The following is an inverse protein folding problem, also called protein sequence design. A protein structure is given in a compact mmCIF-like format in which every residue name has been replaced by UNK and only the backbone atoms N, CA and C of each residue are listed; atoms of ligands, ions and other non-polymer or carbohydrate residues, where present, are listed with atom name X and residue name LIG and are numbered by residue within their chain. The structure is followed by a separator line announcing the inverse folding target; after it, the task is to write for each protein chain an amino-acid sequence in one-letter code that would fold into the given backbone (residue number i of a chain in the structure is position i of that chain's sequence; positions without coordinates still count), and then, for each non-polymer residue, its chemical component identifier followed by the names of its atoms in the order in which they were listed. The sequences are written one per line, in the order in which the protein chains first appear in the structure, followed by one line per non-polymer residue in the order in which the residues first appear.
data_IF_308467873849
#
_entry.id   IF_308467873849
#
_cell.length_a   1.000
_cell.length_b   1.000
_cell.length_c   1.000
_cell.angle_alpha   90.00
_cell.angle_beta   90.00
_cell.angle_gamma   90.00
#
_symmetry.space_group_name_H-M   'P 1'
#
loop_
_entity.id
_entity.type
_entity.pdbx_description
1 polymer ?
#
# COMPACT_ATOMS: atom_id res chain seq x y z
N UNK A 1 -6.13 15.86 -5.22
CA UNK A 1 -5.25 15.86 -4.10
C UNK A 1 -4.28 14.28 -5.41
N UNK A 2 -3.11 14.04 -4.76
CA UNK A 2 -2.65 12.85 -5.69
C UNK A 2 -3.13 11.41 -5.33
N UNK A 3 -2.73 10.59 -5.87
CA UNK A 3 -2.70 9.08 -5.76
C UNK A 3 -2.47 8.68 -7.17
N UNK A 4 -2.23 7.43 -6.70
CA UNK A 4 -1.89 6.40 -7.74
C UNK A 4 -2.65 5.12 -7.97
N UNK A 5 -3.22 4.56 -9.19
CA UNK A 5 -4.34 4.27 -9.48
C UNK A 5 -4.35 3.62 -10.97
N UNK A 6 -4.39 2.49 -10.97
CA UNK A 6 -4.94 1.38 -12.21
C UNK A 6 -6.32 1.39 -12.36
N UNK A 7 -6.53 1.88 -13.99
CA UNK A 7 -7.81 2.06 -14.32
C UNK A 7 -8.05 1.12 -15.59
N UNK A 8 -9.08 -0.10 -15.71
CA UNK A 8 -9.74 -1.07 -16.87
C UNK A 8 -10.43 -0.39 -17.05
N UNK A 9 -10.53 0.35 -18.91
CA UNK A 9 -11.50 1.08 -19.31
C UNK A 9 -12.11 0.11 -20.37
N UNK A 10 -13.62 -0.17 -19.99
CA UNK A 10 -14.03 -0.82 -20.91
C UNK A 10 -14.94 -0.34 -21.96
N UNK A 11 -15.68 -1.22 -22.55
CA UNK A 11 -17.30 -0.63 -23.27
C UNK A 11 -18.32 0.16 -22.62
N UNK A 12 -18.35 -0.44 -21.50
CA UNK A 12 -19.26 -0.02 -20.35
C UNK A 12 -19.00 1.55 -20.24
N UNK A 13 -17.62 1.65 -20.42
CA UNK A 13 -16.95 3.09 -19.84
C UNK A 13 -17.33 4.03 -21.06
N UNK A 14 -17.52 3.57 -22.67
CA UNK A 14 -17.54 3.93 -23.36
C UNK A 14 -16.42 3.77 -24.38
N UNK A 15 -15.43 2.86 -23.82
CA UNK A 15 -14.26 2.80 -24.63
C UNK A 15 -14.77 1.80 -25.53
N UNK A 16 -13.96 2.38 -26.93
CA UNK A 16 -14.51 1.74 -28.78
C UNK A 16 -13.10 0.40 -28.69
N UNK A 17 -12.47 0.80 -28.47
CA UNK A 17 -11.39 -0.19 -28.90
C UNK A 17 -11.56 -1.77 -28.51
N UNK A 18 -11.12 -2.59 -29.31
CA UNK A 18 -10.96 -4.02 -29.53
C UNK A 18 -10.61 -4.77 -28.19
N UNK A 19 -9.49 -4.20 -27.08
CA UNK A 19 -9.47 -4.73 -26.25
C UNK A 19 -9.56 -3.71 -25.00
N UNK A 20 -10.10 -4.07 -23.29
CA UNK A 20 -10.25 -2.80 -22.34
C UNK A 20 -8.46 -1.92 -22.63
N UNK A 21 -8.67 -0.26 -22.26
CA UNK A 21 -7.93 0.62 -21.92
C UNK A 21 -7.35 0.48 -20.79
N UNK A 22 -6.38 0.43 -20.55
CA UNK A 22 -5.46 0.37 -19.44
C UNK A 22 -4.85 1.83 -19.29
N UNK A 23 -5.61 2.27 -18.37
CA UNK A 23 -5.09 4.01 -18.08
C UNK A 23 -4.27 4.09 -16.19
N UNK A 24 -3.73 4.94 -16.29
CA UNK A 24 -2.95 4.86 -15.36
C UNK A 24 -2.84 5.95 -15.12
N UNK A 25 -3.18 6.38 -13.64
CA UNK A 25 -3.06 7.38 -12.65
C UNK A 25 -2.10 7.60 -12.11
N UNK A 26 -0.60 8.55 -12.62
CA UNK A 26 0.49 8.55 -12.21
C UNK A 26 0.86 9.12 -10.84
N UNK A 27 2.02 8.27 -10.20
CA UNK A 27 2.38 8.47 -8.73
C UNK A 27 3.08 9.81 -9.33
N UNK A 28 3.34 11.33 -8.47
CA UNK A 28 4.24 12.25 -8.63
C UNK A 28 5.53 12.08 -7.72
N UNK A 29 6.53 12.71 -7.98
CA UNK A 29 7.44 12.73 -7.79
C UNK A 29 7.96 13.79 -6.31
N UNK A 30 6.70 14.68 -6.49
CA UNK A 30 6.52 15.95 -5.28
C UNK A 30 5.32 15.27 -4.04
N UNK A 31 4.86 14.19 -4.66
CA UNK A 31 3.85 13.48 -4.13
C UNK A 31 2.38 14.31 -3.24
N UNK A 32 2.17 14.31 -2.26
CA UNK A 32 1.55 15.70 -1.85
C UNK A 32 1.80 16.81 -1.87
N UNK A 33 2.35 17.34 -2.75
CA UNK A 33 3.17 18.88 -3.04
C UNK A 33 3.68 18.88 -1.88
N UNK A 34 4.96 17.91 -1.60
CA UNK A 34 6.30 18.23 -1.01
C UNK A 34 5.50 18.66 0.73
N UNK A 35 3.93 18.01 0.74
CA UNK A 35 3.47 18.50 2.49
C UNK A 35 4.22 17.47 3.19
N UNK A 36 4.07 17.52 4.80
CA UNK A 36 4.40 16.62 5.46
C UNK A 36 5.59 17.21 6.39
N UNK A 37 6.01 16.30 7.66
CA UNK A 37 6.82 16.09 8.27
C UNK A 37 8.27 16.36 7.36
N UNK A 38 9.37 17.26 7.40
CA UNK A 38 10.53 16.46 6.94
C UNK A 38 11.23 15.34 7.67
N UNK A 39 11.73 14.70 6.64
CA UNK A 39 12.55 13.95 6.83
C UNK A 39 14.07 14.20 8.00
N UNK A 40 14.69 13.21 8.33
CA UNK A 40 16.32 13.91 8.73
C UNK A 40 17.28 14.61 7.17
N UNK A 41 17.01 14.90 6.02
CA UNK A 41 17.48 15.01 5.15
C UNK A 41 16.98 16.07 4.44
N UNK A 42 15.64 16.75 5.61
CA UNK A 42 14.98 17.77 5.16
C UNK A 42 13.97 17.94 3.98
N UNK A 43 13.69 16.60 3.73
CA UNK A 43 12.92 16.21 2.77
C UNK A 43 10.99 16.10 2.94
N UNK A 44 10.04 16.71 3.07
CA UNK A 44 8.78 15.97 3.36
C UNK A 44 8.73 14.87 3.01
N UNK A 45 8.11 14.00 3.97
CA UNK A 45 7.30 12.31 3.44
C UNK A 45 6.67 12.37 2.44
N UNK A 46 5.80 13.35 2.36
CA UNK A 46 4.94 13.60 0.84
C UNK A 46 4.25 12.12 0.78
N UNK A 47 3.48 11.64 1.46
CA UNK A 47 2.89 10.72 1.47
C UNK A 47 1.38 10.95 0.51
N UNK A 48 0.87 10.42 -0.55
CA UNK A 48 -0.25 10.50 -1.59
C UNK A 48 -1.42 10.52 -0.24
N UNK A 49 -2.74 10.76 -0.81
CA UNK A 49 -3.84 10.62 -0.11
C UNK A 49 -4.34 9.55 -0.09
N UNK A 50 -4.26 8.95 -1.04
CA UNK A 50 -4.49 6.99 -1.08
C UNK A 50 -3.82 6.00 -0.29
N UNK A 51 -2.44 6.97 0.57
CA UNK A 51 -1.34 6.03 1.60
C UNK A 51 -0.25 5.74 0.69
N UNK A 52 -0.32 5.81 -0.17
CA UNK A 52 1.05 5.33 -0.92
C UNK A 52 2.35 6.19 -0.90
N UNK A 53 3.44 6.57 -1.32
CA UNK A 53 4.23 7.26 -1.19
C UNK A 53 4.59 7.78 -1.93
N UNK A 54 5.28 9.02 -2.48
CA UNK A 54 5.81 9.58 -3.60
C UNK A 54 6.77 8.67 -3.85
N UNK A 55 7.34 9.24 -5.44
CA UNK A 55 7.76 8.34 -6.29
C UNK A 55 7.74 8.12 -7.77
N UNK A 56 8.43 7.66 -8.34
CA UNK A 56 8.17 7.71 -10.00
C UNK A 56 8.21 6.10 -10.38
N UNK A 57 7.06 6.24 -11.72
CA UNK A 57 7.25 4.73 -12.53
C UNK A 57 7.83 4.54 -13.61
N UNK A 58 8.73 3.80 -13.82
CA UNK A 58 9.47 3.18 -14.78
C UNK A 58 8.16 1.98 -15.77
N UNK A 59 8.21 2.67 -17.17
CA UNK A 59 7.41 1.71 -18.12
C UNK A 59 8.21 1.18 -19.02
N UNK A 60 8.39 0.09 -19.45
CA UNK A 60 8.94 -0.47 -19.95
C UNK A 60 8.16 -1.70 -21.41
N UNK A 61 8.50 -0.88 -22.38
CA UNK A 61 7.90 -1.94 -23.51
C UNK A 61 8.85 -2.40 -24.39
N UNK A 62 8.03 -3.93 -24.84
CA UNK A 62 8.38 -4.49 -25.35
C UNK A 62 7.22 -5.09 -26.75
N UNK A 63 7.29 -4.73 -27.76
CA UNK A 63 6.47 -4.69 -28.90
C UNK A 63 4.79 -3.76 -28.45
N UNK A 64 3.65 -4.57 -28.07
CA UNK A 64 2.83 -3.93 -27.86
C UNK A 64 2.47 -4.33 -26.43
N UNK A 65 3.36 -5.10 -25.34
CA UNK A 65 3.48 -5.44 -24.40
C UNK A 65 4.18 -4.69 -23.28
N UNK A 66 3.91 -4.23 -21.95
CA UNK A 66 4.38 -3.05 -21.35
C UNK A 66 4.50 -4.05 -19.61
N UNK A 67 5.00 -3.53 -19.23
CA UNK A 67 5.24 -3.50 -17.63
C UNK A 67 5.30 -2.32 -17.11
N UNK A 68 4.66 -1.75 -15.87
CA UNK A 68 5.00 -0.52 -14.90
C UNK A 68 5.67 -0.80 -13.56
N UNK A 69 6.84 -0.31 -13.24
CA UNK A 69 7.55 -0.53 -11.97
C UNK A 69 7.13 0.78 -10.98
N UNK A 70 6.87 0.63 -9.92
CA UNK A 70 7.08 1.78 -9.41
C UNK A 70 7.76 1.40 -8.08
N UNK A 71 8.02 3.30 -7.95
CA UNK A 71 9.65 2.97 -7.17
C UNK A 71 9.38 4.05 -6.47
N UNK A 72 9.20 4.17 -4.68
CA UNK A 72 8.64 4.73 -3.58
C UNK A 72 10.31 5.60 -3.62
N UNK A 73 10.35 7.35 -3.67
CA UNK A 73 11.63 7.81 -3.20
C UNK A 73 12.11 7.04 -2.03
N UNK A 74 13.32 7.39 -2.16
CA UNK A 74 14.28 7.34 -0.84
C UNK A 74 13.82 5.62 -0.48
N UNK A 75 13.59 4.33 -1.38
CA UNK A 75 12.91 3.56 -0.67
C UNK A 75 13.71 2.34 -1.74
N UNK A 76 14.27 1.12 -1.32
CA UNK A 76 14.47 0.07 -2.09
C UNK A 76 13.80 0.11 -3.43
N UNK A 77 14.03 -0.60 -4.48
CA UNK A 77 13.12 -0.84 -5.38
C UNK A 77 12.44 -1.96 -5.32
N UNK A 78 12.55 -2.99 -4.36
CA UNK A 78 11.81 -4.21 -4.08
C UNK A 78 10.80 -3.93 -3.15
N UNK A 79 11.07 -2.23 -2.35
CA UNK A 79 9.64 -2.10 -1.69
C UNK A 79 8.57 -1.72 -2.07
N UNK A 80 7.61 -2.55 -2.33
CA UNK A 80 6.69 -2.72 -3.72
C UNK A 80 5.12 -1.66 -2.54
N UNK A 81 5.04 -2.64 -1.02
CA UNK A 81 3.96 -2.59 -0.23
C UNK A 81 4.14 -2.02 1.17
N UNK A 82 3.32 -1.66 1.89
CA UNK A 82 3.45 -1.41 3.35
C UNK A 82 2.09 -2.49 4.44
N UNK A 83 2.89 -3.37 5.12
CA UNK A 83 1.53 -3.66 5.92
C UNK A 83 1.89 -3.01 6.98
N UNK A 84 0.58 -2.78 7.46
CA UNK A 84 -0.34 -2.57 9.02
C UNK A 84 -0.71 -3.21 9.39
N UNK A 85 -0.74 -3.21 10.68
CA UNK A 85 -0.92 -4.10 11.92
C UNK A 85 -0.63 -3.36 13.21
N UNK A 86 -1.37 -3.78 14.26
CA UNK A 86 -1.14 -3.09 15.52
C UNK A 86 0.53 -3.60 15.75
N UNK A 87 1.42 -2.67 16.76
CA UNK A 87 2.56 -3.32 17.26
C UNK A 87 2.60 -4.59 17.99
N UNK A 88 1.47 -3.81 18.49
CA UNK A 88 1.19 -5.24 20.15
C UNK A 88 -0.43 -5.70 20.17
N UNK A 89 -0.36 -6.70 20.39
CA UNK A 89 -2.11 -7.06 20.27
C UNK A 89 -1.73 -8.42 21.86
N UNK A 90 -3.03 -8.52 22.37
CA UNK A 90 -3.30 -9.34 23.15
C UNK A 90 -3.69 -11.01 22.67
N UNK A 91 -3.61 -11.86 23.22
CA UNK A 91 -3.82 -13.44 22.53
C UNK A 91 -5.36 -13.48 22.58
N UNK A 92 -6.49 -12.77 23.35
CA UNK A 92 -7.48 -12.88 22.54
C UNK A 92 -7.88 -11.77 21.19
N UNK A 93 -7.22 -10.72 21.06
CA UNK A 93 -7.51 -10.13 19.69
C UNK A 93 -7.01 -10.83 18.49
N UNK A 94 -5.78 -11.94 18.80
CA UNK A 94 -5.79 -12.33 17.42
C UNK A 94 -7.04 -13.43 17.03
N UNK A 95 -7.26 -13.19 15.57
CA UNK A 95 -8.39 -13.77 15.10
C UNK A 95 -9.19 -12.50 14.55
N UNK A 96 -9.20 -11.22 15.41
CA UNK A 96 -10.11 -10.24 15.14
C UNK A 96 -9.23 -8.94 14.77
N UNK A 97 -8.03 -8.76 14.63
CA UNK A 97 -6.75 -7.89 14.41
C UNK A 97 -6.80 -7.98 12.60
N UNK A 98 -7.08 -6.79 12.28
CA UNK A 98 -7.29 -6.78 11.06
C UNK A 98 -5.66 -6.44 10.43
N UNK A 99 -5.24 -6.84 9.35
CA UNK A 99 -4.45 -6.67 8.59
C UNK A 99 -4.96 -6.05 7.47
N UNK A 100 -3.75 -4.66 6.82
CA UNK A 100 -3.98 -4.19 6.19
C UNK A 100 -2.65 -3.83 5.22
N UNK A 101 -2.67 -3.90 3.70
CA UNK A 101 -1.54 -3.75 2.98
C UNK A 101 -2.23 -3.17 1.73
N UNK A 102 -0.86 -1.87 1.59
CA UNK A 102 -1.48 -1.36 0.59
C UNK A 102 0.08 -1.65 0.06
N UNK A 103 -0.48 -1.71 -1.39
CA UNK A 103 0.35 -2.47 -2.50
C UNK A 103 0.26 -1.29 -3.53
N UNK A 104 1.51 -0.59 -3.43
CA UNK A 104 1.67 0.98 -4.00
C UNK A 104 1.04 1.06 -5.25
N UNK A 105 1.74 0.22 -6.30
CA UNK A 105 0.97 -0.28 -7.80
C UNK A 105 -0.22 -1.17 -8.15
N UNK A 106 -0.27 -1.60 -6.87
CA UNK A 106 -1.16 -3.07 -7.02
C UNK A 106 -2.78 -2.58 -7.82
N UNK A 107 -3.52 -2.78 -8.48
CA UNK A 107 -4.76 -3.11 -8.96
C UNK A 107 -5.58 -4.05 -9.03
N UNK A 108 -6.73 -4.08 -9.53
CA UNK A 108 -7.39 -5.12 -9.82
C UNK A 108 -7.49 -6.84 -10.09
N UNK A 109 -6.12 -6.32 -11.05
CA UNK A 109 -5.76 -8.22 -10.94
C UNK A 109 -4.42 -8.70 -9.99
N UNK A 110 -4.17 -7.57 -9.05
CA UNK A 110 -3.02 -8.09 -7.87
C UNK A 110 -3.92 -8.96 -7.31
N UNK A 111 -2.95 -10.15 -6.84
CA UNK A 111 -3.17 -11.14 -6.14
C UNK A 111 -2.32 -10.81 -4.62
N UNK A 112 -2.78 -11.04 -3.35
CA UNK A 112 -2.19 -10.60 -2.13
C UNK A 112 -2.49 -12.00 -1.38
N UNK A 113 -1.37 -12.46 -0.56
CA UNK A 113 -1.85 -13.38 0.38
C UNK A 113 -0.66 -13.14 1.76
N UNK A 114 -1.43 -13.43 2.70
CA UNK A 114 -0.27 -13.57 3.75
C UNK A 114 -0.12 -14.49 4.59
N UNK A 115 1.09 -14.69 5.37
CA UNK A 115 1.01 -15.95 5.91
C UNK A 115 2.20 -15.70 7.52
N UNK A 116 2.39 -16.13 8.12
CA UNK A 116 2.26 -15.81 9.48
C UNK A 116 3.93 -17.02 10.09
N UNK A 117 4.66 -16.51 10.51
CA UNK A 117 6.12 -17.52 11.02
C UNK A 117 6.65 -17.77 10.17
N UNK A 118 6.63 -17.97 8.87
CA UNK A 118 7.24 -18.69 7.86
C UNK A 118 6.81 -20.54 8.04
N UNK A 119 5.81 -20.23 8.21
CA UNK A 119 4.77 -21.61 8.27
C UNK A 119 3.43 -21.30 8.25
N UNK A 120 3.09 -22.74 7.39
CA UNK A 120 1.57 -23.11 6.93
C UNK A 120 1.43 -22.37 5.55
N UNK A 121 -0.03 -22.20 4.87
CA UNK A 121 -0.71 -22.00 4.08
C UNK A 121 -0.70 -20.68 4.06
N UNK A 122 -0.30 -19.88 2.89
CA UNK A 122 -0.76 -18.62 2.12
C UNK A 122 -2.25 -18.08 2.29
N UNK A 123 -3.14 -17.43 3.64
CA UNK A 123 -3.93 -17.00 3.32
C UNK A 123 -4.50 -15.91 2.71
N UNK A 124 -5.25 -16.00 1.16
CA UNK A 124 -5.48 -14.88 0.73
C UNK A 124 -6.30 -13.56 1.22
N UNK A 125 -6.03 -12.47 0.61
CA UNK A 125 -6.18 -11.16 1.83
C UNK A 125 -7.57 -10.63 0.30
N UNK A 126 -8.37 -10.23 1.20
CA UNK A 126 -9.48 -9.61 0.30
C UNK A 126 -9.19 -8.17 -0.18
N UNK A 127 -9.42 -7.60 -1.60
CA UNK A 127 -8.99 -6.15 -1.99
C UNK A 127 -10.14 -5.68 -1.38
N UNK A 128 -9.76 -4.20 -0.68
CA UNK A 128 -10.87 -2.87 -0.36
C UNK A 128 -10.72 -1.93 -0.73
N UNK A 129 -11.51 -1.15 -1.30
CA UNK A 129 -11.65 0.20 -1.78
C UNK A 129 -12.11 1.69 -0.55
N UNK A 130 -10.95 1.63 0.89
CA UNK A 130 -10.92 2.50 1.54
C UNK A 130 -10.18 3.32 2.28
N UNK A 131 -10.05 4.09 2.79
CA UNK A 131 -8.54 4.67 3.26
C UNK A 131 -7.85 3.87 4.16
N UNK A 132 -6.16 3.81 3.73
CA UNK A 132 -5.45 3.25 4.35
C UNK A 132 -5.11 3.70 5.74
N UNK A 133 -5.33 2.91 6.85
CA UNK A 133 -5.52 3.07 8.72
C UNK A 133 -4.00 4.08 8.83
N UNK A 134 -2.63 3.31 8.28
CA UNK A 134 -1.27 3.86 8.59
C UNK A 134 -1.62 5.24 7.86
N UNK A 135 -2.17 5.55 6.88
CA UNK A 135 -2.23 7.06 6.59
C UNK A 135 -2.83 7.68 6.82
N UNK A 136 -4.33 7.88 7.80
CA UNK A 136 -5.04 8.02 8.58
C UNK A 136 -4.03 8.30 10.07
N UNK A 137 -3.24 7.59 10.27
CA UNK A 137 -2.81 7.18 11.89
C UNK A 137 -1.96 8.72 11.89
N UNK A 138 -1.52 8.79 10.46
CA UNK A 138 -0.53 9.98 10.39
C UNK A 138 -0.90 10.63 9.95
N UNK A 139 -1.80 11.41 9.34
CA UNK A 139 -2.54 12.20 9.29
C UNK A 139 -3.09 12.98 10.45
N UNK A 140 -3.52 12.09 11.15
CA UNK A 140 -4.38 12.21 13.10
C UNK A 140 -3.01 13.41 13.58
N UNK A 141 -2.32 11.94 13.53
CA UNK A 141 -0.58 11.99 14.49
C UNK A 141 -0.09 13.72 13.96
N UNK A 142 -0.22 14.16 12.62
CA UNK A 142 0.25 15.37 12.26
C UNK A 142 -0.51 16.34 12.58
N UNK A 143 -1.82 16.09 12.66
CA UNK A 143 -2.76 17.49 13.20
C UNK A 143 -2.88 17.94 14.52
N UNK A 144 -2.08 16.71 15.08
CA UNK A 144 -1.35 17.02 17.04
C UNK A 144 -0.49 17.84 16.96
N UNK A 145 0.22 18.27 16.04
CA UNK A 145 1.67 19.02 16.14
C UNK A 145 1.48 20.34 15.70
N UNK A 146 2.34 20.46 17.22
CA UNK A 146 1.72 22.83 17.29
C UNK A 146 2.84 23.27 16.48
N UNK A 147 3.45 24.32 16.19
CA UNK A 147 4.01 25.17 15.46
C UNK A 147 4.94 24.69 14.44
N UNK A 148 3.63 24.02 13.43
CA UNK A 148 4.44 23.15 12.36
C UNK A 148 5.38 24.42 11.37
N UNK A 149 6.65 23.96 10.95
CA UNK A 149 7.38 24.91 9.36
C UNK A 149 7.13 24.22 8.13
N UNK A 150 6.04 23.24 7.97
CA UNK A 150 5.61 22.53 6.93
C UNK A 150 3.96 22.73 6.56
N UNK A 151 4.14 22.50 5.21
CA UNK A 151 2.72 22.42 4.57
C UNK A 151 2.08 21.02 5.43
N UNK A 152 0.83 20.91 5.73
CA UNK A 152 -0.24 19.84 5.83
C UNK A 152 -0.09 18.99 4.84
N UNK A 153 -0.61 17.75 5.41
CA UNK A 153 -1.13 16.45 4.66
C UNK A 153 -2.23 16.97 4.24
N UNK A 154 -3.02 16.05 3.23
CA UNK A 154 -4.12 16.43 2.31
C UNK A 154 -4.75 15.37 3.56
N UNK A 155 -6.17 15.40 3.30
CA UNK A 155 -6.85 14.35 4.11
C UNK A 155 -6.98 13.01 3.55
N UNK A 156 -7.27 12.03 4.26
CA UNK A 156 -7.72 10.58 3.54
C UNK A 156 -8.45 10.70 2.58
N UNK A 157 -8.15 10.19 1.35
CA UNK A 157 -8.55 9.67 0.27
C UNK A 157 -8.64 7.73 0.27
N UNK A 158 -9.95 7.43 -0.14
CA UNK A 158 -10.21 6.07 -0.17
C UNK A 158 -9.11 5.54 -1.73
N UNK A 159 -7.99 4.69 -1.21
CA UNK A 159 -7.59 3.64 -1.89
C UNK A 159 -8.08 2.73 -2.74
N UNK A 160 -7.66 2.55 -4.31
CA UNK A 160 -8.20 0.93 -4.92
C UNK A 160 -7.00 0.09 -4.86
N UNK A 161 -6.00 -0.06 -3.63
CA UNK A 161 -4.86 -0.84 -3.84
C UNK A 161 -4.39 -1.16 -2.62
N UNK A 162 -5.69 -1.47 -1.60
CA UNK A 162 -5.87 -1.58 -0.34
C UNK A 162 -6.14 -3.40 -0.42
N UNK A 163 -5.55 -3.96 0.27
CA UNK A 163 -5.70 -5.47 1.00
C UNK A 163 -6.14 -5.82 2.16
N UNK A 164 -6.87 -6.37 2.62
CA UNK A 164 -7.32 -6.65 4.11
C UNK A 164 -7.23 -8.18 4.20
N UNK A 165 -7.14 -8.97 5.29
CA UNK A 165 -7.16 -9.54 6.42
C UNK A 165 -6.85 -9.78 7.67
N UNK A 166 -7.31 -10.81 8.08
CA UNK A 166 -7.35 -10.91 9.69
C UNK A 166 -6.70 -11.56 10.16
N UNK A 167 -5.63 -11.81 11.06
CA UNK A 167 -4.58 -12.89 11.74
C UNK A 167 -5.42 -13.84 12.36
N UNK A 168 -5.04 -14.89 12.59
CA UNK A 168 -4.98 -16.04 12.75
C UNK A 168 -5.45 -16.38 14.61
N UNK A 169 -6.34 -16.76 14.61
CA UNK A 169 -6.57 -17.20 15.67
C UNK A 169 -6.10 -17.70 16.70
N UNK A 170 -5.94 -17.16 18.17
CA UNK A 170 -5.04 -18.10 19.16
C UNK A 170 -3.53 -18.04 18.78
N UNK A 171 -2.99 -16.27 18.52
CA UNK A 171 -1.50 -16.78 18.29
C UNK A 171 -1.35 -16.78 19.89
N UNK A 172 -0.25 -17.35 20.38
CA UNK A 172 0.93 -17.79 21.67
C UNK A 172 1.08 -16.44 21.94
N UNK A 173 1.36 -16.30 22.66
CA UNK A 173 2.42 -14.83 23.78
C UNK A 173 3.77 -14.89 22.81
N UNK A 174 4.58 -13.99 22.13
CA UNK A 174 5.83 -13.76 21.65
C UNK A 174 5.67 -13.01 20.73
N UNK A 175 6.52 -13.02 19.37
CA UNK A 175 7.18 -12.18 18.49
C UNK A 175 6.67 -13.10 17.25
N UNK A 176 6.17 -12.65 16.70
CA UNK A 176 5.34 -13.25 15.19
C UNK A 176 5.88 -12.38 13.91
N UNK A 177 5.99 -12.83 13.13
CA UNK A 177 6.50 -12.41 11.48
C UNK A 177 5.36 -12.55 10.61
N UNK A 178 4.54 -11.49 10.49
CA UNK A 178 3.51 -11.02 9.30
C UNK A 178 4.56 -11.32 7.69
N UNK A 179 4.31 -12.55 7.29
CA UNK A 179 4.99 -12.00 5.71
C UNK A 179 3.55 -11.99 4.94
N UNK A 180 3.85 -11.03 3.75
CA UNK A 180 2.89 -10.75 2.92
C UNK A 180 3.25 -11.13 1.47
N UNK A 181 3.01 -11.81 0.45
CA UNK A 181 3.35 -12.04 -0.68
C UNK A 181 1.94 -11.26 -1.73
N UNK A 182 2.27 -10.63 -2.81
CA UNK A 182 1.76 -9.65 -3.67
C UNK A 182 2.18 -10.61 -5.62
N UNK A 183 1.46 -11.14 -6.69
CA UNK A 183 1.74 -10.91 -7.37
C UNK A 183 1.28 -10.04 -7.97
N UNK A 184 1.73 -9.08 -9.31
CA UNK A 184 1.18 -7.95 -9.71
C UNK A 184 0.36 -8.28 -10.70
N UNK A 185 0.17 -7.46 -11.82
CA UNK A 185 -0.90 -8.17 -12.92
C UNK A 185 -0.04 -8.20 -14.25
N UNK A 186 1.40 -8.20 -13.78
CA UNK A 186 2.43 -8.75 -15.38
C UNK A 186 2.37 -10.27 -14.18
N UNK A 187 2.51 -11.01 -13.32
CA UNK A 187 3.04 -12.08 -12.94
C UNK A 187 4.01 -11.92 -11.87
N UNK A 188 4.55 -10.90 -11.56
CA UNK A 188 5.85 -10.65 -10.94
C UNK A 188 5.56 -10.73 -9.33
N UNK A 189 6.45 -11.39 -8.81
CA UNK A 189 6.48 -11.73 -7.20
C UNK A 189 6.64 -10.64 -6.19
N UNK A 190 6.41 -10.03 -5.23
CA UNK A 190 7.13 -9.23 -4.00
C UNK A 190 6.58 -9.45 -3.07
N UNK A 191 7.68 -9.54 -2.03
CA UNK A 191 7.59 -9.95 -0.70
C UNK A 191 7.89 -8.68 0.67
N UNK A 192 7.18 -8.41 1.44
CA UNK A 192 7.47 -7.95 2.47
C UNK A 192 6.45 -8.21 3.89
N UNK A 193 7.87 -7.96 4.85
CA UNK A 193 7.44 -8.13 6.33
C UNK A 193 7.41 -7.26 7.44
N UNK A 194 6.63 -7.85 8.12
CA UNK A 194 5.93 -6.74 9.67
C UNK A 194 6.31 -7.92 10.57
N UNK A 195 6.88 -7.71 11.81
CA UNK A 195 6.78 -8.01 13.25
C UNK A 195 5.95 -7.65 13.96
N UNK A 196 4.82 -8.23 15.02
CA UNK A 196 3.89 -7.87 15.91
C UNK A 196 4.19 -8.78 17.34
N UNK A 197 3.93 -8.09 18.33
CA UNK A 197 4.11 -9.05 19.48
C UNK A 197 2.91 -9.72 20.44
N UNK A 198 2.67 -10.55 20.36
CA UNK A 198 1.53 -10.70 21.18
C UNK A 198 1.77 -11.24 22.74
N UNK A 199 0.83 -10.77 23.61
CA UNK A 199 0.58 -10.23 24.83
C UNK A 199 0.43 -11.44 25.40
#
# INVERSE_FOLDING_TARGET
THHHEHRIITREDGWMGPEPHHHIINVTVSGSWWSGAPDERGIPHTTMADGAPNGYSIITFDGNEYTLDFHAAGRPADWQMHIHAPEVITSDQSGETDVFVNVFNGSERSKVAMRLDGSGDWAELERRVTTDPAYVQLFEAEQKITNKTWRDLPKPKSSTHLWQGKLPSELAPGLHLIEVRTVDMHGREFVDRRSIRVE
#
